data_IF_611977013381
#
_entry.id   IF_611977013381
#
_cell.length_a   1.000
_cell.length_b   1.000
_cell.length_c   1.000
_cell.angle_alpha   90.00
_cell.angle_beta   90.00
_cell.angle_gamma   90.00
#
_symmetry.space_group_name_H-M   'P 1'
#
loop_
_entity.id
_entity.type
_entity.pdbx_description
1 polymer ?
#
# COMPACT_ATOMS: atom_id res chain seq x y z
N UNK A 1 -17.24 4.13 5.79
CA UNK A 1 -16.76 5.55 4.73
C UNK A 1 -15.65 6.01 5.05
N UNK A 2 -14.97 6.70 4.37
CA UNK A 2 -13.72 7.76 5.10
C UNK A 2 -14.12 9.53 4.09
N UNK A 3 -13.88 10.06 5.65
CA UNK A 3 -13.92 11.15 5.14
C UNK A 3 -12.53 12.19 5.53
N UNK A 4 -13.23 13.79 5.70
CA UNK A 4 -11.96 14.28 5.62
C UNK A 4 -10.97 14.30 7.41
N UNK A 5 -11.74 13.69 8.20
CA UNK A 5 -11.12 13.76 9.25
C UNK A 5 -10.17 12.30 9.53
N UNK A 6 -10.19 11.21 8.54
CA UNK A 6 -9.29 10.26 8.35
C UNK A 6 -7.94 10.52 8.27
N UNK A 7 -7.25 11.41 7.80
CA UNK A 7 -6.16 11.65 7.91
C UNK A 7 -5.28 12.12 9.35
N UNK A 8 -5.85 12.45 10.43
CA UNK A 8 -5.90 13.35 11.51
C UNK A 8 -6.34 12.28 12.74
N UNK A 9 -6.88 11.20 12.26
CA UNK A 9 -7.51 9.86 12.91
C UNK A 9 -6.31 9.13 12.90
N UNK A 10 -5.93 8.24 11.46
CA UNK A 10 -4.43 7.91 11.27
C UNK A 10 -3.61 8.56 12.20
N UNK A 11 -3.23 9.44 12.43
CA UNK A 11 -2.42 10.20 12.93
C UNK A 11 -2.35 9.88 14.63
N UNK A 12 -3.59 10.14 14.49
CA UNK A 12 -3.67 9.90 16.27
C UNK A 12 -4.12 8.66 16.68
N UNK A 13 -4.64 7.36 15.71
CA UNK A 13 -4.42 6.07 16.30
C UNK A 13 -3.20 5.43 16.22
N UNK A 14 -2.09 5.92 15.10
CA UNK A 14 -0.87 5.57 15.29
C UNK A 14 -0.04 6.22 16.36
N UNK A 15 -0.43 7.92 16.71
CA UNK A 15 -0.08 7.66 18.29
C UNK A 15 -0.78 6.60 19.67
N UNK A 16 -1.70 6.27 19.91
CA UNK A 16 -2.24 5.54 20.47
C UNK A 16 -2.05 3.85 20.41
N UNK A 17 -1.65 3.45 19.31
CA UNK A 17 -1.18 2.14 19.16
C UNK A 17 0.47 2.06 19.44
N UNK A 18 1.31 3.14 19.40
CA UNK A 18 2.79 3.27 19.99
C UNK A 18 2.75 3.53 21.86
N UNK A 19 2.16 4.49 22.10
CA UNK A 19 1.45 4.55 23.42
C UNK A 19 1.23 3.35 24.62
N UNK A 20 0.04 2.44 24.06
CA UNK A 20 -0.51 1.11 24.00
C UNK A 20 0.53 -0.04 24.24
N UNK A 21 2.18 0.16 23.50
CA UNK A 21 2.82 -0.84 23.40
C UNK A 21 4.21 -0.41 24.14
N UNK A 22 4.41 0.79 24.29
CA UNK A 22 5.44 1.30 24.54
C UNK A 22 5.21 1.03 26.21
N UNK A 23 5.51 -0.57 26.47
CA UNK A 23 5.34 -1.14 27.62
C UNK A 23 6.23 -0.72 29.29
N UNK A 24 5.95 -1.41 29.72
CA UNK A 24 6.07 -1.40 31.53
C UNK A 24 7.95 -1.76 31.45
N UNK A 25 8.65 -1.98 30.59
CA UNK A 25 10.25 -1.88 30.12
C UNK A 25 10.83 -0.61 30.05
N UNK A 26 10.39 0.24 30.46
CA UNK A 26 10.81 1.77 30.69
C UNK A 26 10.07 2.31 32.02
N UNK A 27 10.67 2.51 32.52
CA UNK A 27 10.36 2.64 34.16
C UNK A 27 9.27 3.98 34.18
N UNK A 28 9.36 4.99 33.62
CA UNK A 28 9.40 6.05 33.25
C UNK A 28 7.91 6.16 32.51
N UNK A 29 6.74 6.98 32.80
CA UNK A 29 5.91 7.42 31.77
C UNK A 29 6.63 8.12 30.42
N UNK A 30 6.17 7.20 29.54
CA UNK A 30 6.66 8.05 27.72
C UNK A 30 5.18 8.45 27.52
N UNK A 31 5.64 9.38 27.15
CA UNK A 31 4.94 10.62 26.23
C UNK A 31 4.60 10.32 24.58
N UNK A 32 3.80 9.65 24.52
CA UNK A 32 3.55 9.95 23.22
C UNK A 32 3.01 11.63 22.15
N UNK A 33 3.38 12.12 20.82
CA UNK A 33 3.00 13.56 20.72
C UNK A 33 2.31 13.36 19.30
N UNK A 34 1.40 13.17 18.68
CA UNK A 34 1.17 13.82 17.12
C UNK A 34 1.26 14.80 16.74
N UNK A 35 2.61 15.21 16.86
CA UNK A 35 2.92 17.44 16.43
C UNK A 35 4.54 16.92 15.65
N UNK A 36 4.59 18.19 15.38
CA UNK A 36 6.23 18.35 14.79
C UNK A 36 7.34 17.73 16.05
N UNK A 37 8.68 17.69 15.63
CA UNK A 37 9.51 17.58 16.43
C UNK A 37 9.64 19.49 17.26
N UNK A 38 9.69 19.24 18.40
CA UNK A 38 10.34 20.09 19.03
C UNK A 38 11.52 21.15 19.42
N UNK A 39 11.88 21.97 18.80
CA UNK A 39 13.19 22.67 18.44
C UNK A 39 13.76 22.70 19.82
N UNK A 40 13.15 22.86 21.15
CA UNK A 40 13.51 22.28 22.49
C UNK A 40 12.83 21.26 23.12
N UNK A 41 13.49 20.19 23.30
CA UNK A 41 12.91 19.30 24.00
C UNK A 41 12.59 19.21 25.61
N UNK A 42 12.18 19.70 25.91
CA UNK A 42 11.97 19.15 27.95
C UNK A 42 11.74 18.37 28.23
N UNK A 43 12.87 17.60 28.25
CA UNK A 43 13.62 16.36 28.43
C UNK A 43 13.01 15.83 29.90
N UNK A 44 11.75 16.44 30.56
CA UNK A 44 11.40 16.26 31.79
C UNK A 44 11.01 14.89 31.70
N UNK A 45 10.25 14.10 30.55
CA UNK A 45 9.99 12.90 30.45
C UNK A 45 10.22 12.34 29.24
N UNK A 46 10.63 11.11 28.56
CA UNK A 46 10.78 10.15 27.44
C UNK A 46 9.64 10.78 26.65
N UNK A 47 10.17 11.15 25.51
CA UNK A 47 8.85 11.56 24.06
C UNK A 47 9.06 10.89 23.03
N UNK A 48 7.83 10.53 22.27
CA UNK A 48 8.20 9.97 21.09
C UNK A 48 7.02 11.13 20.15
N UNK A 49 8.03 11.79 19.46
CA UNK A 49 7.23 12.59 18.42
C UNK A 49 6.62 11.65 17.28
N UNK A 50 5.26 11.86 17.06
CA UNK A 50 4.85 11.26 15.41
C UNK A 50 4.63 12.35 14.51
N UNK A 51 5.33 12.93 13.64
CA UNK A 51 5.30 13.88 12.61
C UNK A 51 4.78 13.10 11.19
N UNK A 52 3.69 13.94 11.01
CA UNK A 52 3.58 13.55 9.26
C UNK A 52 4.02 14.68 8.74
N UNK A 53 5.26 14.22 7.43
CA UNK A 53 6.20 15.18 6.84
C UNK A 53 5.14 15.40 5.52
N UNK A 54 4.81 14.11 4.68
CA UNK A 54 4.28 14.19 3.41
C UNK A 54 3.41 13.72 3.44
N UNK A 55 2.20 13.94 2.40
CA UNK A 55 0.96 12.69 2.29
C UNK A 55 1.41 13.00 0.64
N UNK A 56 1.47 11.70 -0.03
CA UNK A 56 0.86 11.65 -1.44
C UNK A 56 -0.03 10.59 -1.69
N UNK A 57 -0.31 11.02 -3.07
CA UNK A 57 -0.99 10.29 -4.17
C UNK A 57 -0.85 8.55 -4.32
N UNK A 58 -1.42 7.38 -3.56
CA UNK A 58 -1.33 6.07 -3.44
C UNK A 58 -0.98 6.11 -4.80
N UNK A 59 -0.07 5.02 -5.71
CA UNK A 59 0.37 4.93 -6.85
C UNK A 59 -0.22 3.55 -7.66
N UNK A 60 -0.85 2.85 -7.14
CA UNK A 60 -1.69 1.68 -7.26
C UNK A 60 -2.97 2.03 -7.36
N UNK A 61 -3.91 2.92 -6.59
CA UNK A 61 -5.14 3.29 -6.39
C UNK A 61 -5.64 4.68 -6.80
N UNK A 62 -4.72 5.60 -7.10
CA UNK A 62 -4.86 7.24 -7.61
C UNK A 62 -6.00 7.06 -9.11
N UNK A 63 -6.00 5.65 -9.70
CA UNK A 63 -7.18 5.35 -11.29
C UNK A 63 -8.15 4.89 -10.67
N UNK A 64 -8.50 4.24 -9.49
CA UNK A 64 -9.50 3.76 -9.10
C UNK A 64 -10.68 4.11 -9.47
N UNK A 65 -10.82 5.21 -9.37
CA UNK A 65 -11.97 6.10 -9.89
C UNK A 65 -12.14 6.35 -11.37
N UNK A 66 -12.48 5.24 -11.63
CA UNK A 66 -13.46 5.21 -13.19
C UNK A 66 -14.39 6.21 -13.51
N UNK A 67 -14.83 6.51 -14.51
CA UNK A 67 -15.80 7.80 -14.40
C UNK A 67 -16.73 7.92 -13.63
N UNK A 68 -16.87 8.66 -12.41
CA UNK A 68 -17.89 8.70 -11.39
C UNK A 68 -19.30 9.58 -11.75
N UNK A 69 -18.99 9.99 -12.98
CA UNK A 69 -20.51 10.52 -13.44
C UNK A 69 -20.75 10.13 -14.47
N UNK A 70 -21.99 9.53 -14.97
CA UNK A 70 -22.70 8.88 -16.08
C UNK A 70 -22.70 10.23 -17.28
N UNK A 71 -23.18 10.15 -18.63
CA UNK A 71 -23.36 11.11 -19.62
C UNK A 71 -23.69 12.71 -19.17
N UNK A 72 -24.61 12.39 -18.43
CA UNK A 72 -25.93 13.49 -18.01
C UNK A 72 -25.20 14.24 -16.65
N UNK A 73 -24.25 13.70 -16.13
CA UNK A 73 -23.42 14.27 -14.99
C UNK A 73 -23.53 13.82 -13.75
N UNK A 74 -24.88 12.69 -13.66
CA UNK A 74 -25.31 12.06 -12.69
C UNK A 74 -23.91 11.37 -11.89
N UNK A 75 -24.24 10.98 -10.68
CA UNK A 75 -23.09 10.51 -9.66
C UNK A 75 -22.84 8.51 -9.61
N UNK A 76 -22.52 8.41 -10.55
CA UNK A 76 -22.72 6.25 -10.50
C UNK A 76 -21.46 5.76 -9.31
N UNK A 77 -20.27 6.50 -9.50
CA UNK A 77 -19.38 6.06 -7.86
C UNK A 77 -18.84 7.13 -7.41
N UNK A 78 -19.37 7.03 -6.43
CA UNK A 78 -18.58 7.89 -5.05
C UNK A 78 -16.54 8.05 -5.58
N UNK A 79 -16.17 9.40 -5.59
CA UNK A 79 -15.01 9.69 -6.11
C UNK A 79 -14.15 9.11 -4.50
N UNK A 80 -13.24 8.57 -4.99
CA UNK A 80 -12.26 8.21 -3.08
C UNK A 80 -10.81 8.44 -3.84
N UNK A 81 -10.18 9.83 -3.14
CA UNK A 81 -8.88 10.43 -3.00
C UNK A 81 -8.37 9.05 -2.22
N UNK A 82 -7.36 8.06 -3.09
CA UNK A 82 -6.35 7.05 -2.22
C UNK A 82 -5.07 8.01 -2.34
N UNK A 83 -4.26 7.77 -1.00
CA UNK A 83 -3.19 8.77 -0.24
C UNK A 83 -2.32 7.73 0.54
N UNK A 84 -0.85 7.81 0.26
CA UNK A 84 -0.38 7.57 1.43
C UNK A 84 0.76 8.66 2.28
N UNK A 85 0.28 8.01 3.58
CA UNK A 85 0.90 9.47 4.53
C UNK A 85 2.51 8.69 5.33
N UNK A 86 3.37 9.49 4.83
CA UNK A 86 4.58 9.52 5.27
C UNK A 86 5.24 9.86 6.97
N UNK A 87 5.25 9.30 7.66
CA UNK A 87 6.00 9.56 9.21
C UNK A 87 6.49 9.45 9.50
N UNK A 88 7.52 10.74 10.12
CA UNK A 88 8.54 10.49 10.83
C UNK A 88 8.55 10.36 12.13
N UNK A 89 9.16 9.19 12.42
CA UNK A 89 8.86 8.80 14.57
C UNK A 89 10.04 9.22 14.81
N UNK A 90 10.29 9.91 15.81
CA UNK A 90 11.29 10.65 16.31
C UNK A 90 11.42 10.29 18.27
N UNK A 91 12.76 9.76 18.53
CA UNK A 91 12.26 9.59 19.98
C UNK A 91 13.62 10.61 20.85
N UNK A 92 13.37 11.04 21.92
CA UNK A 92 14.01 12.09 22.41
C UNK A 92 13.69 11.35 24.61
N UNK A 93 14.83 11.70 24.82
CA UNK A 93 15.00 11.30 26.36
C UNK A 93 16.76 10.93 26.78
N UNK A 94 17.18 10.34 27.55
CA UNK A 94 18.98 10.79 28.01
C UNK A 94 19.41 9.95 27.04
N UNK A 95 20.51 10.18 26.25
CA UNK A 95 21.89 10.02 25.48
C UNK A 95 22.49 8.79 26.35
N UNK A 96 22.86 9.06 27.90
CA UNK A 96 23.64 8.21 28.42
C UNK A 96 22.94 7.23 28.59
N UNK A 97 21.87 7.15 29.32
CA UNK A 97 20.62 5.83 28.93
C UNK A 97 20.68 4.98 27.92
N UNK A 98 21.09 5.62 26.58
CA UNK A 98 20.33 5.03 25.13
C UNK A 98 18.59 5.12 25.02
N UNK A 99 17.92 5.70 25.81
CA UNK A 99 16.78 6.12 25.57
C UNK A 99 16.17 6.11 24.61
N UNK A 100 16.42 7.26 23.41
CA UNK A 100 15.79 7.56 22.32
C UNK A 100 16.17 5.78 21.25
N UNK A 101 17.22 5.37 21.91
CA UNK A 101 17.40 3.80 21.13
C UNK A 101 16.26 3.39 21.10
N UNK A 102 16.36 2.92 22.85
CA UNK A 102 15.53 1.98 23.15
C UNK A 102 13.73 2.07 23.12
N UNK A 103 13.54 3.69 22.72
CA UNK A 103 11.98 3.50 22.40
C UNK A 103 11.87 3.26 20.83
N UNK A 104 13.19 4.02 20.10
CA UNK A 104 13.18 3.52 18.43
C UNK A 104 12.84 1.91 18.40
N UNK A 105 13.43 1.07 19.13
CA UNK A 105 13.71 -0.02 19.37
C UNK A 105 11.75 -1.07 19.55
N UNK A 106 11.41 -0.40 20.73
CA UNK A 106 9.88 -0.77 21.04
C UNK A 106 8.87 -0.32 19.89
N UNK A 107 9.20 0.82 19.11
CA UNK A 107 8.27 1.31 18.30
C UNK A 107 8.79 0.34 16.92
N UNK A 108 10.03 0.41 16.65
CA UNK A 108 9.99 -0.74 15.62
C UNK A 108 9.27 -2.34 15.69
N UNK A 109 9.54 -2.84 17.07
CA UNK A 109 8.89 -4.21 17.23
C UNK A 109 7.14 -3.88 17.07
N UNK A 110 6.82 -2.69 18.09
CA UNK A 110 5.43 -2.21 17.88
C UNK A 110 4.70 -2.24 16.18
N UNK A 111 5.31 -1.84 15.71
CA UNK A 111 4.61 -1.40 14.19
C UNK A 111 4.81 -2.67 13.08
N UNK A 112 5.97 -3.98 13.96
CA UNK A 112 6.12 -5.30 12.99
C UNK A 112 5.40 -5.94 13.22
N UNK A 113 5.18 -5.93 14.79
CA UNK A 113 4.01 -7.09 15.19
C UNK A 113 2.45 -6.54 14.96
N UNK A 114 2.40 -5.44 15.08
CA UNK A 114 1.14 -4.90 14.39
C UNK A 114 0.81 -4.22 13.34
N UNK A 115 1.34 -4.54 12.19
CA UNK A 115 1.45 -3.61 10.68
C UNK A 115 0.03 -3.20 9.84
N UNK A 116 -0.52 -3.76 10.54
CA UNK A 116 -1.93 -3.30 9.93
C UNK A 116 -2.59 -2.75 11.62
N UNK A 117 -4.15 -1.23 11.13
CA UNK A 117 -4.00 -0.41 12.20
C UNK A 117 -5.69 -1.10 13.04
N UNK A 118 -5.88 -1.49 14.41
CA UNK A 118 -6.56 -2.39 14.76
C UNK A 118 -7.83 -1.29 14.91
N UNK A 119 -8.74 -2.03 14.76
CA UNK A 119 -10.14 -0.74 14.60
C UNK A 119 -10.79 -0.94 15.81
N UNK A 120 -10.34 -1.00 16.90
CA UNK A 120 -10.15 -1.11 18.59
C UNK A 120 -9.18 0.40 19.07
N UNK A 121 -8.35 0.28 18.29
CA UNK A 121 -7.44 1.49 18.55
C UNK A 121 -8.11 2.72 17.68
N UNK A 122 -8.74 2.05 16.54
CA UNK A 122 -9.41 3.48 15.72
C UNK A 122 -10.84 3.92 16.44
N UNK A 123 -11.34 2.85 17.33
CA UNK A 123 -12.36 3.92 18.08
C UNK A 123 -12.45 4.65 19.38
N UNK A 124 -10.69 3.83 19.82
CA UNK A 124 -10.28 4.60 21.15
C UNK A 124 -9.76 5.72 20.50
N UNK A 125 -9.13 5.93 19.38
CA UNK A 125 -8.76 7.45 19.01
C UNK A 125 -10.09 8.45 18.30
N UNK A 126 -11.12 7.68 18.17
CA UNK A 126 -12.39 8.88 17.59
C UNK A 126 -13.11 9.28 19.17
N UNK A 127 -12.71 9.01 20.54
CA UNK A 127 -13.13 9.38 21.82
C UNK A 127 -12.70 10.75 21.74
N UNK A 128 -12.00 11.36 20.77
CA UNK A 128 -10.89 12.85 21.29
C UNK A 128 -12.32 13.43 20.70
N UNK A 129 -12.27 14.77 21.00
CA UNK A 129 -13.69 15.68 20.50
C UNK A 129 -13.33 16.15 18.96
N UNK A 130 -11.90 16.40 18.74
CA UNK A 130 -11.98 16.94 17.49
C UNK A 130 -11.85 16.00 16.40
N UNK A 131 -12.21 14.47 16.39
CA UNK A 131 -12.03 13.46 15.88
C UNK A 131 -13.30 12.60 15.84
N UNK A 132 -14.50 13.69 16.53
CA UNK A 132 -15.73 12.80 16.51
C UNK A 132 -16.48 13.04 15.55
N UNK A 133 -17.35 12.15 14.95
CA UNK A 133 -17.76 12.00 13.61
C UNK A 133 -16.42 11.56 12.43
N UNK A 134 -15.70 11.15 12.43
CA UNK A 134 -14.79 10.31 11.71
C UNK A 134 -15.32 8.70 11.42
N UNK A 135 -15.48 8.48 10.18
CA UNK A 135 -15.90 7.25 9.80
C UNK A 135 -14.99 5.99 9.62
N UNK A 136 -13.71 6.26 9.78
CA UNK A 136 -12.38 5.13 9.85
C UNK A 136 -12.99 4.09 10.22
N UNK A 137 -13.35 4.26 11.25
CA UNK A 137 -12.66 2.67 11.73
C UNK A 137 -14.19 1.87 10.86
N UNK A 138 -15.17 2.33 10.28
CA UNK A 138 -16.07 2.03 8.79
C UNK A 138 -15.40 1.61 7.16
N UNK A 139 -14.21 2.41 7.03
CA UNK A 139 -13.49 1.90 5.93
C UNK A 139 -13.37 0.63 5.68
N UNK A 140 -13.43 0.17 4.53
CA UNK A 140 -13.31 -1.06 3.55
C UNK A 140 -12.10 -2.26 3.79
N UNK A 141 -10.94 -0.74 3.60
CA UNK A 141 -9.71 -1.12 3.68
C UNK A 141 -9.00 -0.68 4.68
N UNK A 142 -7.75 -1.82 5.59
CA UNK A 142 -7.49 -1.19 6.70
C UNK A 142 -6.46 -0.08 6.19
N UNK A 143 -5.68 0.04 7.44
CA UNK A 143 -4.58 1.12 6.73
C UNK A 143 -3.22 0.29 7.63
N UNK A 144 -2.29 0.42 5.98
CA UNK A 144 -1.36 -0.52 6.97
C UNK A 144 0.29 0.54 7.21
N UNK A 145 1.05 0.03 8.02
CA UNK A 145 2.60 0.70 8.00
C UNK A 145 3.33 -0.17 7.76
N UNK A 146 4.27 0.28 6.68
CA UNK A 146 5.46 -0.17 6.38
C UNK A 146 6.62 0.64 6.06
N UNK A 147 7.77 0.27 7.30
CA UNK A 147 8.73 0.57 7.28
C UNK A 147 9.48 1.24 5.84
N UNK A 148 9.85 2.91 5.55
CA UNK A 148 10.68 3.47 4.33
C UNK A 148 11.81 3.44 5.17
N UNK A 149 12.95 2.93 3.58
CA UNK A 149 14.20 3.14 4.01
C UNK A 149 14.49 4.95 3.68
N UNK A 150 15.09 5.50 4.61
CA UNK A 150 15.41 6.70 3.87
C UNK A 150 16.89 6.92 3.76
N UNK A 151 17.74 7.74 3.06
CA UNK A 151 19.15 7.53 3.22
C UNK A 151 19.59 9.01 3.95
N UNK A 152 20.96 9.26 4.03
CA UNK A 152 21.29 9.79 5.43
C UNK A 152 20.95 11.41 4.65
N UNK A 153 21.99 11.51 3.60
CA UNK A 153 21.29 12.53 2.60
C UNK A 153 19.43 12.86 2.57
N UNK A 154 18.67 12.55 2.45
CA UNK A 154 17.18 12.74 2.83
C UNK A 154 17.08 13.01 4.05
N UNK A 155 17.38 12.27 4.81
CA UNK A 155 17.16 12.84 6.64
C UNK A 155 17.85 13.40 6.85
N UNK A 156 18.90 13.79 6.28
CA UNK A 156 19.81 15.36 6.39
C UNK A 156 18.61 16.54 5.68
N UNK A 157 17.98 16.75 4.58
CA UNK A 157 17.32 17.28 4.09
C UNK A 157 15.80 17.54 5.13
N UNK A 158 15.31 16.42 5.26
CA UNK A 158 14.39 16.73 6.22
C UNK A 158 14.13 17.32 7.66
N UNK A 159 15.11 17.06 8.03
CA UNK A 159 15.97 17.73 9.38
C UNK A 159 16.08 19.30 9.29
N UNK A 160 17.15 19.41 7.80
CA UNK A 160 16.96 21.15 7.55
C UNK A 160 16.23 21.50 7.49
N UNK A 161 15.24 21.04 7.18
CA UNK A 161 14.25 21.75 6.53
C UNK A 161 13.12 22.47 8.19
N UNK A 162 13.37 21.41 8.94
CA UNK A 162 12.80 21.69 10.58
C UNK A 162 13.94 22.51 11.14
N UNK A 163 13.95 23.98 10.56
CA UNK A 163 14.80 24.94 11.37
C UNK A 163 14.43 25.20 12.82
N UNK A 164 15.80 25.28 13.49
CA UNK A 164 15.95 25.50 14.86
C UNK A 164 15.74 24.05 15.80
N UNK A 165 15.75 23.01 15.11
CA UNK A 165 15.43 21.46 15.67
C UNK A 165 16.89 20.26 15.70
N UNK A 166 17.43 20.54 16.71
CA UNK A 166 18.51 19.32 16.71
C UNK A 166 18.05 17.89 15.77
N UNK A 167 19.08 17.22 15.00
CA UNK A 167 19.00 16.23 14.91
C UNK A 167 18.69 15.32 15.83
N UNK A 168 17.62 13.96 15.81
CA UNK A 168 17.17 13.39 16.66
C UNK A 168 16.74 11.80 15.86
N UNK A 169 17.79 10.68 16.70
CA UNK A 169 17.28 9.66 16.09
C UNK A 169 15.71 8.82 15.96
N UNK A 170 15.57 8.90 14.83
CA UNK A 170 14.16 8.29 14.13
C UNK A 170 14.58 7.53 13.56
N UNK A 171 12.76 6.89 12.82
CA UNK A 171 12.71 6.04 11.73
C UNK A 171 11.33 6.41 10.63
N UNK A 172 11.22 6.19 10.01
CA UNK A 172 10.86 6.75 8.34
C UNK A 172 9.27 5.09 8.22
N UNK A 173 8.08 5.47 8.41
CA UNK A 173 7.28 4.64 8.38
C UNK A 173 5.98 5.34 7.15
N UNK A 174 5.86 4.07 5.99
CA UNK A 174 4.59 5.04 4.99
C UNK A 174 3.05 3.92 5.67
N UNK A 175 2.31 5.02 6.23
CA UNK A 175 0.81 4.14 6.27
C UNK A 175 -0.11 4.38 4.95
N UNK A 176 -0.25 3.47 4.77
CA UNK A 176 -0.45 3.30 3.04
C UNK A 176 -2.31 2.98 3.52
N UNK A 177 -2.86 3.29 2.44
CA UNK A 177 -4.59 2.53 1.92
C UNK A 177 -5.54 4.12 2.65
N UNK A 178 -5.28 4.83 3.00
CA UNK A 178 -5.85 6.02 3.21
C UNK A 178 -6.88 6.40 2.36
N UNK A 179 -8.24 5.76 2.19
CA UNK A 179 -9.12 6.63 1.00
C UNK A 179 -9.52 8.07 1.76
N UNK A 180 -9.89 8.91 1.05
CA UNK A 180 -10.77 10.06 1.64
C UNK A 180 -12.11 10.05 0.45
N UNK A 181 -13.45 9.58 0.88
CA UNK A 181 -14.57 9.64 0.19
C UNK A 181 -15.14 10.94 -0.10
N UNK A 182 -15.98 10.99 -1.06
CA UNK A 182 -16.74 12.34 -1.75
C UNK A 182 -17.94 12.54 -0.92
N UNK A 183 -18.55 13.48 -0.82
CA UNK A 183 -19.93 13.77 -0.19
C UNK A 183 -20.98 13.67 -0.52
N UNK A 184 -20.82 13.42 -1.40
CA UNK A 184 -22.37 12.69 -2.89
C UNK A 184 -22.63 11.59 -2.64
N UNK A 185 -23.95 11.22 -2.75
CA UNK A 185 -24.44 9.54 -2.77
C UNK A 185 -24.53 8.97 -4.08
N UNK A 186 -23.82 8.37 -4.35
CA UNK A 186 -23.74 7.84 -5.86
C UNK A 186 -25.48 7.34 -6.03
N UNK A 187 -26.11 7.23 -7.15
CA UNK A 187 -27.57 7.18 -7.76
C UNK A 187 -26.80 5.66 -8.72
N UNK A 188 -27.18 4.37 -7.87
CA UNK A 188 -27.67 3.29 -8.89
C UNK A 188 -27.86 3.81 -10.46
N UNK A 189 -27.25 3.56 -11.12
CA UNK A 189 -27.68 3.06 -12.61
C UNK A 189 -28.69 2.29 -12.94
N UNK A 190 -29.76 2.46 -13.46
CA UNK A 190 -31.05 1.62 -14.20
C UNK A 190 -30.71 0.17 -14.18
N UNK A 191 -31.06 -0.96 -13.97
CA UNK A 191 -30.89 -2.23 -14.04
C UNK A 191 -31.06 -2.04 -15.49
N UNK A 192 -29.82 -3.25 -16.23
CA UNK A 192 -30.26 -3.47 -17.41
C UNK A 192 -31.23 -4.78 -17.78
N UNK A 193 -32.41 -4.64 -18.35
CA UNK A 193 -33.62 -5.33 -18.26
C UNK A 193 -33.07 -6.59 -19.33
N UNK A 194 -32.92 -6.11 -20.55
CA UNK A 194 -32.87 -7.28 -21.24
C UNK A 194 -31.17 -6.35 -22.38
N UNK A 195 -30.07 -7.58 -22.41
CA UNK A 195 -29.31 -7.67 -23.43
C UNK A 195 -29.56 -8.10 -25.13
N UNK A 196 -29.70 -6.80 -25.67
CA UNK A 196 -30.27 -6.88 -27.32
C UNK A 196 -28.93 -7.22 -27.90
N UNK A 197 -28.58 -8.03 -28.72
CA UNK A 197 -27.36 -8.33 -29.63
C UNK A 197 -27.45 -8.83 -30.74
N UNK A 198 -27.52 -7.89 -31.98
CA UNK A 198 -27.86 -7.63 -33.05
C UNK A 198 -26.49 -8.17 -33.93
N UNK A 199 -26.41 -9.21 -34.78
CA UNK A 199 -25.28 -9.32 -35.86
C UNK A 199 -26.29 -8.65 -37.28
N UNK A 200 -25.34 -7.91 -37.87
CA UNK A 200 -25.59 -7.99 -39.24
C UNK A 200 -24.38 -8.03 -40.61
N UNK A 201 -24.54 -8.60 -41.78
CA UNK A 201 -23.37 -8.41 -42.24
C UNK A 201 -23.30 -6.72 -42.91
N UNK A 202 -21.37 -6.49 -43.27
CA UNK A 202 -21.52 -5.43 -43.48
C UNK A 202 -21.84 -5.58 -45.12
N UNK A 203 -23.18 -3.71 -45.22
CA UNK A 203 -23.72 -3.44 -46.19
C UNK A 203 -25.31 -3.87 -45.96
N UNK A 204 -25.52 -4.34 -44.91
CA UNK A 204 -26.69 -4.41 -44.36
C UNK A 204 -27.62 -2.90 -44.01
N UNK A 205 -28.76 -2.45 -44.20
CA UNK A 205 -28.96 -1.41 -43.87
C UNK A 205 -28.97 -0.88 -42.29
N UNK A 206 -28.44 -0.08 -42.01
CA UNK A 206 -27.78 0.12 -40.13
C UNK A 206 -26.77 -0.77 -39.92
N UNK A 207 -26.24 -1.19 -40.95
CA UNK A 207 -24.96 -2.10 -40.27
C UNK A 207 -23.88 -0.68 -40.26
N UNK A 208 -22.92 -0.22 -39.03
CA UNK A 208 -21.69 0.11 -38.94
C UNK A 208 -20.85 -0.11 -40.66
N UNK A 209 -20.81 1.05 -41.09
CA UNK A 209 -19.78 1.22 -42.38
C UNK A 209 -18.36 0.76 -41.84
N UNK A 210 -17.82 -0.33 -42.41
CA UNK A 210 -15.86 -0.93 -42.02
C UNK A 210 -15.56 0.98 -42.40
N UNK A 211 -14.39 1.13 -41.80
CA UNK A 211 -13.60 2.05 -41.57
C UNK A 211 -12.67 1.35 -43.06
N UNK A 212 -13.19 1.47 -44.55
CA UNK A 212 -12.47 1.23 -45.73
C UNK A 212 -11.25 1.49 -46.07
N UNK A 213 -10.23 0.80 -46.05
CA UNK A 213 -9.11 1.55 -47.10
C UNK A 213 -9.79 2.33 -48.25
N UNK A 214 -8.67 3.27 -48.50
CA UNK A 214 -9.67 4.13 -49.68
C UNK A 214 -9.63 3.61 -50.75
N UNK A 215 -10.51 3.56 -51.18
CA UNK A 215 -10.65 3.14 -53.22
C UNK A 215 -9.85 4.29 -53.74
N UNK A 216 -9.06 4.27 -54.33
CA UNK A 216 -8.21 5.15 -55.57
C UNK A 216 -9.43 5.66 -56.80
N UNK A 217 -9.49 6.90 -57.24
CA UNK A 217 -10.42 7.27 -57.84
C UNK A 217 -10.84 6.85 -59.66
N UNK A 218 -11.46 7.39 -59.86
CA UNK A 218 -12.32 6.66 -61.00
C UNK A 218 -11.24 6.78 -62.75
N UNK A 219 -12.19 6.00 -63.41
CA UNK A 219 -12.16 5.94 -64.94
C UNK A 219 -13.06 4.88 -65.50
N UNK A 220 -13.72 6.08 -66.58
CA UNK A 220 -14.69 5.23 -67.26
C UNK A 220 -14.61 4.62 -68.43
N UNK A 221 -15.41 3.26 -68.71
CA UNK A 221 -15.88 3.33 -70.37
C UNK A 221 -17.09 2.31 -70.46
N UNK A 222 -17.18 2.47 -71.84
CA UNK A 222 -18.53 1.80 -72.51
C UNK A 222 -18.47 0.50 -72.10
N UNK A 223 -19.57 -0.48 -72.04
CA UNK A 223 -20.60 -0.08 -72.65
C UNK A 223 -21.31 -2.13 -73.80
N UNK A 224 -23.03 -2.04 -73.59
CA UNK A 224 -23.39 -3.40 -74.79
C UNK A 224 -22.85 -4.66 -74.66
N UNK A 225 -24.59 -4.78 -74.46
CA UNK A 225 -24.81 -6.25 -75.25
C UNK A 225 -25.27 -7.82 -74.50
N UNK A 226 -26.46 -7.97 -74.28
CA UNK A 226 -27.17 -8.98 -75.00
C UNK A 226 -26.47 -10.53 -74.93
N UNK A 227 -27.45 -11.31 -74.10
CA UNK A 227 -27.40 -13.00 -74.34
C UNK A 227 -26.39 -14.07 -74.19
N UNK A 228 -26.19 -14.80 -74.26
CA UNK A 228 -27.51 -16.04 -73.63
C UNK A 228 -26.90 -17.49 -73.05
N UNK A 229 -27.53 -17.99 -72.79
CA UNK A 229 -27.70 -19.36 -72.06
C UNK A 229 -26.46 -20.51 -72.16
N UNK A 230 -25.38 -21.25 -71.77
CA UNK A 230 -25.84 -23.03 -72.33
C UNK A 230 -24.51 -23.67 -70.72
N UNK A 231 -24.81 -24.46 -70.65
CA UNK A 231 -24.68 -25.27 -68.91
C UNK A 231 -23.64 -26.79 -69.28
N UNK A 232 -23.53 -27.16 -68.13
CA UNK A 232 -22.02 -28.37 -68.03
C UNK A 232 -20.38 -28.58 -68.60
N UNK A 233 -19.50 -29.27 -68.09
CA UNK A 233 -19.81 -29.82 -67.38
C UNK A 233 -17.72 -30.71 -66.87
N UNK A 234 -17.79 -30.86 -65.65
CA UNK A 234 -16.83 -32.00 -65.43
C UNK A 234 -15.34 -32.14 -65.76
N UNK A 235 -14.31 -32.53 -64.70
CA UNK A 235 -13.19 -33.25 -65.04
C UNK A 235 -11.88 -32.51 -64.81
N UNK A 236 -11.53 -32.95 -63.70
CA UNK A 236 -9.81 -33.09 -62.47
C UNK A 236 -9.40 -34.29 -63.47
N UNK A 237 -8.06 -34.62 -63.67
CA UNK A 237 -7.14 -33.99 -62.85
C UNK A 237 -5.69 -33.94 -63.82
N UNK A 238 -4.59 -34.03 -63.52
CA UNK A 238 -3.37 -33.88 -63.40
C UNK A 238 -2.29 -33.12 -62.90
N UNK A 239 -1.08 -33.49 -62.25
CA UNK A 239 -0.20 -32.93 -61.19
C UNK A 239 1.22 -33.53 -62.14
N UNK A 240 2.24 -33.52 -61.94
CA UNK A 240 3.33 -31.92 -61.02
C UNK A 240 4.61 -31.82 -62.07
N UNK A 241 5.40 -30.66 -62.21
CA UNK A 241 6.03 -30.58 -61.04
C UNK A 241 6.16 -29.17 -60.38
N UNK A 242 7.78 -28.22 -59.65
CA UNK A 242 8.98 -29.04 -59.22
C UNK A 242 9.25 -28.11 -57.51
N UNK A 243 10.57 -28.76 -57.46
CA UNK A 243 10.67 -29.01 -56.07
C UNK A 243 11.77 -27.12 -56.01
N UNK A 244 11.96 -25.63 -54.95
CA UNK A 244 13.05 -25.31 -54.73
C UNK A 244 13.04 -25.05 -53.07
N UNK A 245 14.17 -25.49 -52.31
CA UNK A 245 14.35 -25.31 -51.41
C UNK A 245 14.78 -24.03 -50.94
N UNK A 246 14.15 -23.36 -49.51
CA UNK A 246 14.33 -24.07 -48.29
C UNK A 246 14.63 -22.66 -46.79
N UNK A 247 13.77 -22.60 -45.72
CA UNK A 247 14.46 -22.68 -44.75
C UNK A 247 13.35 -22.56 -43.44
N UNK A 248 13.94 -22.71 -42.21
CA UNK A 248 13.39 -23.21 -40.99
C UNK A 248 13.20 -22.02 -39.49
N UNK A 249 12.12 -22.64 -38.84
CA UNK A 249 11.33 -21.58 -38.21
C UNK A 249 12.45 -20.60 -36.75
N UNK A 250 11.70 -19.35 -35.87
CA UNK A 250 12.51 -19.46 -35.08
C UNK A 250 12.19 -19.53 -33.58
N UNK A 251 12.13 -20.19 -32.51
CA UNK A 251 11.46 -20.60 -31.03
C UNK A 251 10.40 -19.70 -30.43
N UNK A 252 10.13 -20.07 -29.58
CA UNK A 252 9.11 -19.20 -28.68
C UNK A 252 10.36 -19.75 -27.02
N UNK A 253 10.32 -18.75 -26.07
CA UNK A 253 11.26 -18.84 -24.90
C UNK A 253 10.33 -19.42 -23.82
N UNK A 254 11.19 -20.18 -23.22
CA UNK A 254 11.13 -20.81 -21.95
C UNK A 254 11.52 -20.31 -20.55
N UNK A 255 10.94 -21.18 -19.45
CA UNK A 255 11.47 -20.50 -17.85
C UNK A 255 13.33 -20.59 -18.00
N UNK A 256 13.47 -19.93 -17.04
CA UNK A 256 14.71 -19.85 -16.16
C UNK A 256 14.51 -20.16 -14.58
N UNK A 257 15.57 -20.96 -14.14
CA UNK A 257 15.22 -21.11 -12.76
C UNK A 257 16.10 -20.29 -11.80
N UNK A 258 15.72 -20.15 -10.37
CA UNK A 258 16.79 -19.55 -9.49
C UNK A 258 18.29 -20.26 -9.50
N UNK A 259 19.35 -19.75 -8.99
CA UNK A 259 20.48 -20.04 -7.95
C UNK A 259 20.07 -19.55 -6.72
N UNK A 260 21.06 -20.96 -6.28
CA UNK A 260 20.89 -20.71 -4.78
C UNK A 260 22.80 -21.83 -4.58
N UNK A 261 23.25 -20.93 -3.63
CA UNK A 261 25.01 -21.17 -3.26
C UNK A 261 25.01 -21.78 -1.62
N UNK A 262 25.06 -22.94 -1.61
CA UNK A 262 25.19 -23.39 -0.49
C UNK A 262 26.30 -23.14 0.61
N UNK A 263 26.45 -22.91 1.73
CA UNK A 263 27.62 -22.62 2.52
C UNK A 263 27.94 -23.50 3.78
N UNK A 264 28.86 -23.89 3.95
CA UNK A 264 29.42 -25.27 4.78
C UNK A 264 29.50 -24.31 5.74
N UNK A 265 29.40 -25.40 7.07
CA UNK A 265 30.35 -24.90 8.67
C UNK A 265 30.07 -25.66 9.19
N UNK A 266 31.32 -26.49 9.79
CA UNK A 266 31.40 -27.41 11.03
C UNK A 266 31.27 -26.79 11.99
N UNK A 267 30.99 -27.99 13.20
CA UNK A 267 30.07 -28.06 14.74
C UNK A 267 31.17 -27.62 15.27
N UNK A 268 31.48 -27.09 16.94
CA UNK A 268 31.52 -27.25 17.77
C UNK A 268 31.25 -27.27 19.32
N UNK A 269 31.28 -27.64 20.31
CA UNK A 269 30.17 -28.01 21.22
C UNK A 269 30.88 -26.43 22.47
N UNK A 270 29.50 -26.50 23.33
CA UNK A 270 29.60 -25.71 24.81
C UNK A 270 30.09 -26.56 25.58
N UNK A 271 31.01 -25.70 26.59
CA UNK A 271 31.21 -26.33 27.82
C UNK A 271 30.34 -26.35 28.86
N UNK A 272 30.56 -26.94 29.88
CA UNK A 272 29.59 -27.19 31.35
C UNK A 272 29.60 -25.51 31.90
N UNK A 273 28.04 -25.48 32.17
CA UNK A 273 27.87 -24.49 33.67
C UNK A 273 27.79 -25.35 34.69
N UNK A 274 29.07 -25.17 35.63
CA UNK A 274 29.18 -25.96 37.15
C UNK A 274 28.48 -24.92 38.23
N UNK A 275 27.66 -25.76 39.63
CA UNK A 275 26.99 -25.13 40.18
C UNK A 275 27.77 -23.72 41.09
N UNK A 276 27.28 -23.54 41.80
CA UNK A 276 27.28 -22.74 43.11
C UNK A 276 26.19 -22.97 43.89
N UNK A 277 26.99 -23.79 45.39
CA UNK A 277 25.84 -23.80 46.73
C UNK A 277 25.81 -23.06 46.95
N UNK A 278 24.16 -22.66 47.72
CA UNK A 278 24.01 -21.88 48.51
C UNK A 278 24.12 -22.58 49.88
N UNK A 279 24.61 -21.94 50.97
CA UNK A 279 24.89 -22.43 52.09
C UNK A 279 24.57 -21.52 52.81
N UNK A 280 23.22 -21.42 53.17
CA UNK A 280 21.79 -20.68 54.67
C UNK A 280 22.33 -21.82 55.46
N UNK A 281 23.37 -21.01 56.55
CA UNK A 281 23.46 -21.34 57.94
C UNK A 281 23.15 -20.61 59.09
N UNK A 282 22.30 -21.21 60.10
CA UNK A 282 21.12 -20.51 60.76
C UNK A 282 21.86 -18.98 61.67
N UNK A 283 21.17 -18.10 61.85
CA UNK A 283 21.19 -17.54 63.19
C UNK A 283 20.06 -17.74 64.27
N UNK A 284 20.30 -17.64 65.72
CA UNK A 284 19.29 -18.26 66.52
C UNK A 284 19.83 -17.28 67.77
N UNK A 285 18.89 -16.43 67.99
CA UNK A 285 18.88 -15.19 69.57
C UNK A 285 17.83 -14.55 69.07
N UNK A 286 16.42 -14.21 69.96
CA UNK A 286 16.90 -14.47 71.66
C UNK A 286 17.43 -13.16 72.16
N UNK A 287 16.51 -12.02 72.66
CA UNK A 287 15.22 -11.83 73.39
C UNK A 287 14.67 -10.26 73.43
N UNK A 288 13.98 -9.69 74.22
CA UNK A 288 13.55 -8.36 74.34
C UNK A 288 12.08 -8.26 74.54
N UNK A 289 10.98 -8.84 75.04
CA UNK A 289 9.70 -8.27 75.46
C UNK A 289 9.72 -7.25 76.75
N UNK A 290 9.76 -6.35 76.39
CA UNK A 290 9.25 -5.76 78.06
C UNK A 290 7.95 -5.48 78.48
N UNK A 291 7.85 -6.20 79.17
CA UNK A 291 6.74 -6.00 80.55
C UNK A 291 6.54 -6.21 81.80
#
# INVERSE_FOLDING_TARGET
MSNALAIAHVTQALALLIENNVGPEFGEAVKVEPRKPPADPQLEQPTISVFLYQVTPNSSLRNNDLPTRAADGTLVKRPAAALDLQYLISAYGDERELVGQRLIGSVVRTLHEIPVLPKDVIEQAGERPYLAGSDLAEAAQRVRFTPTVMDVDETSKLWGMLYQTPYTLSVVYQATLVLIDGRATPVPGRPVERPEVRVLPFGAPGAPVPPAAQPQGEGPSSGVGSKELVKAETEEPAAPPAKRAAKAPAKAPAKAVAKAPARTRKAAPRTARSAQTETRKADRGDDGTEN
#
